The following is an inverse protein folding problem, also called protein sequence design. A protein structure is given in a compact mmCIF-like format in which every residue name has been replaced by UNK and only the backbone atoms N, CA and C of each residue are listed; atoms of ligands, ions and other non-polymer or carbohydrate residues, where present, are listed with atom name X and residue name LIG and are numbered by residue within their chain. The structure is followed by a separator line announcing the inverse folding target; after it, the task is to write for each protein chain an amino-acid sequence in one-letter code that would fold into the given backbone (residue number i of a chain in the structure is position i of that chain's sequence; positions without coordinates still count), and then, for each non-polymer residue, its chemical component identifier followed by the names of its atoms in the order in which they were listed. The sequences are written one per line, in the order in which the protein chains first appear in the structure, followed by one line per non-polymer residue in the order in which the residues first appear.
data_IF_064740120637
#
_entry.id   IF_064740120637
#
_cell.length_a   1.000
_cell.length_b   1.000
_cell.length_c   1.000
_cell.angle_alpha   90.00
_cell.angle_beta   90.00
_cell.angle_gamma   90.00
#
_symmetry.space_group_name_H-M   'P 1'
#
loop_
_entity.id
_entity.type
_entity.pdbx_description
1 polymer ?
#
# COMPACT_ATOMS: atom_id res chain seq x y z
N UNK A 1 -7.57 7.55 -31.27
CA UNK A 1 -6.21 7.44 -31.11
C UNK A 1 -5.40 6.51 -30.19
N UNK A 2 -5.03 5.65 -29.49
CA UNK A 2 -4.86 5.30 -28.10
C UNK A 2 -3.47 6.22 -28.05
N UNK A 3 -3.43 6.78 -26.94
CA UNK A 3 -1.97 8.08 -26.76
C UNK A 3 -1.33 7.16 -26.21
N UNK A 4 -0.20 7.46 -26.53
CA UNK A 4 1.49 7.17 -25.64
C UNK A 4 1.38 6.51 -24.48
N UNK A 5 1.76 4.97 -24.65
CA UNK A 5 1.91 4.50 -23.07
C UNK A 5 2.46 5.01 -22.54
N UNK A 6 2.02 5.19 -21.01
CA UNK A 6 2.58 5.54 -19.62
C UNK A 6 3.86 6.79 -19.90
N UNK A 7 2.33 8.22 -20.13
CA UNK A 7 2.84 9.35 -20.65
C UNK A 7 3.43 10.15 -19.27
N UNK A 8 3.57 10.17 -18.31
CA UNK A 8 4.52 10.49 -17.01
C UNK A 8 5.56 9.54 -17.06
N UNK A 9 5.68 9.14 -17.59
CA UNK A 9 6.92 8.31 -17.62
C UNK A 9 7.79 8.84 -18.58
N UNK A 10 9.38 9.26 -18.06
CA UNK A 10 10.31 9.53 -19.11
C UNK A 10 10.65 8.51 -19.76
N UNK A 11 11.80 8.58 -21.26
CA UNK A 11 12.03 8.07 -22.16
C UNK A 11 12.98 7.40 -21.40
N UNK A 12 13.48 6.06 -21.42
CA UNK A 12 14.34 5.54 -20.52
C UNK A 12 14.52 3.88 -19.91
N UNK A 13 15.47 3.79 -19.22
CA UNK A 13 15.57 2.24 -19.40
C UNK A 13 14.40 1.23 -18.37
N UNK A 14 14.25 2.12 -17.54
CA UNK A 14 12.81 1.88 -16.48
C UNK A 14 11.21 1.23 -17.49
N UNK A 15 10.99 2.37 -17.97
CA UNK A 15 9.85 2.39 -19.06
C UNK A 15 9.83 1.62 -19.76
N UNK A 16 11.17 1.17 -20.98
CA UNK A 16 11.38 0.44 -21.81
C UNK A 16 11.43 -0.64 -21.36
N UNK A 17 12.35 -1.37 -20.38
CA UNK A 17 11.48 -2.42 -19.49
C UNK A 17 10.59 -3.11 -19.32
N UNK A 18 9.44 -2.05 -18.86
CA UNK A 18 8.55 -2.28 -18.41
C UNK A 18 7.63 -2.92 -19.84
N UNK A 19 7.69 -2.13 -20.98
CA UNK A 19 7.22 -1.68 -21.80
C UNK A 19 7.95 -3.41 -22.79
N UNK A 20 8.53 -3.43 -22.97
CA UNK A 20 9.68 -4.69 -23.56
C UNK A 20 8.87 -5.83 -22.88
N UNK A 21 8.93 -6.04 -21.63
CA UNK A 21 8.21 -7.45 -20.86
C UNK A 21 6.87 -7.34 -21.22
N UNK A 22 6.03 -5.76 -21.03
CA UNK A 22 4.47 -6.34 -21.28
C UNK A 22 4.33 -6.63 -22.97
N UNK A 23 4.95 -6.56 -23.79
CA UNK A 23 5.37 -7.14 -25.62
C UNK A 23 5.51 -8.64 -25.26
N UNK A 24 6.21 -8.59 -24.71
CA UNK A 24 7.01 -10.33 -24.35
C UNK A 24 5.60 -11.08 -23.82
N UNK A 25 5.42 -10.45 -22.59
CA UNK A 25 4.10 -11.17 -21.40
C UNK A 25 2.60 -11.57 -22.70
N UNK A 26 2.03 -10.28 -23.55
CA UNK A 26 1.10 -10.80 -23.93
C UNK A 26 1.19 -11.36 -25.57
N UNK A 27 2.44 -11.34 -26.21
CA UNK A 27 2.44 -11.58 -27.48
C UNK A 27 3.09 -13.56 -27.67
N UNK A 28 2.93 -14.03 -28.77
CA UNK A 28 3.62 -15.34 -28.32
C UNK A 28 5.07 -15.59 -28.23
N UNK A 29 5.51 -16.82 -27.76
CA UNK A 29 7.02 -17.40 -27.73
C UNK A 29 7.35 -17.12 -25.74
N UNK A 30 8.71 -17.23 -25.60
CA UNK A 30 8.98 -17.24 -24.88
C UNK A 30 8.98 -16.22 -23.56
N UNK A 31 8.16 -15.80 -22.33
CA UNK A 31 8.04 -15.07 -21.79
C UNK A 31 6.49 -14.55 -21.56
N UNK A 32 5.28 -15.83 -22.57
CA UNK A 32 4.03 -15.17 -22.51
C UNK A 32 3.37 -15.51 -21.46
N UNK A 33 2.76 -14.95 -21.34
CA UNK A 33 1.83 -15.23 -19.97
C UNK A 33 0.12 -15.28 -20.09
N UNK A 34 -0.18 -16.61 -20.18
CA UNK A 34 -1.56 -17.22 -20.23
C UNK A 34 -2.66 -15.95 -19.92
N UNK A 35 -4.06 -15.52 -19.95
CA UNK A 35 -4.98 -15.04 -19.31
C UNK A 35 -4.77 -14.92 -17.92
N UNK A 36 -5.07 -16.80 -18.07
CA UNK A 36 -5.70 -16.63 -16.73
C UNK A 36 -4.03 -16.84 -15.27
N UNK A 37 -3.19 -16.35 -16.02
CA UNK A 37 -1.97 -16.11 -15.02
C UNK A 37 -1.38 -14.15 -14.88
N UNK A 38 -2.04 -13.67 -15.70
CA UNK A 38 -2.01 -12.38 -15.76
C UNK A 38 -2.60 -11.35 -13.85
N UNK A 39 -1.56 -11.96 -13.69
CA UNK A 39 -1.25 -11.60 -11.72
C UNK A 39 -0.17 -10.35 -11.95
N UNK A 40 -0.99 -9.39 -11.51
CA UNK A 40 -0.16 -8.16 -10.84
C UNK A 40 -0.49 -8.23 -9.15
N UNK A 41 1.08 -7.91 -8.16
CA UNK A 41 0.63 -7.12 -6.89
C UNK A 41 1.39 -5.93 -6.52
N UNK A 42 0.92 -5.33 -6.18
CA UNK A 42 1.26 -3.66 -5.16
C UNK A 42 1.56 -3.58 -4.37
N UNK A 43 2.58 -2.97 -3.39
CA UNK A 43 2.52 -2.46 -1.98
C UNK A 43 1.42 -1.46 -2.38
N UNK A 44 1.14 -0.58 -1.39
CA UNK A 44 0.22 0.78 -1.46
C UNK A 44 1.10 2.23 -0.88
N UNK A 45 1.44 2.20 0.49
CA UNK A 45 2.26 3.00 0.78
C UNK A 45 3.68 3.32 0.68
N UNK A 46 3.96 4.36 -0.23
CA UNK A 46 5.20 4.81 -0.40
C UNK A 46 5.59 4.21 -2.13
N UNK A 47 4.35 3.00 -2.65
CA UNK A 47 4.41 2.74 -4.42
C UNK A 47 2.94 3.13 -5.20
N UNK A 48 2.06 2.91 -4.35
CA UNK A 48 0.88 3.82 -5.19
C UNK A 48 0.18 5.06 -4.48
N UNK A 49 0.83 5.64 -3.80
CA UNK A 49 0.15 6.76 -2.95
C UNK A 49 1.70 7.10 -1.86
N UNK A 50 1.65 8.26 -1.33
CA UNK A 50 2.66 8.98 -0.75
C UNK A 50 2.42 8.40 0.79
N UNK A 51 3.42 8.09 1.74
CA UNK A 51 3.76 7.67 2.56
C UNK A 51 4.42 8.82 3.67
N UNK A 52 4.77 9.71 3.03
CA UNK A 52 5.29 10.76 3.72
C UNK A 52 4.32 12.14 4.43
N UNK A 53 4.17 12.61 5.47
CA UNK A 53 5.37 12.85 6.56
C UNK A 53 4.95 11.24 7.33
N UNK A 54 4.14 10.58 7.31
CA UNK A 54 3.88 9.82 7.85
C UNK A 54 2.71 9.10 6.68
N UNK A 55 2.15 7.68 7.48
CA UNK A 55 1.53 6.79 6.74
C UNK A 55 0.12 7.49 6.93
N UNK A 56 -0.94 7.52 5.85
CA UNK A 56 -2.18 7.67 5.75
C UNK A 56 -2.99 7.24 7.22
N UNK A 57 -2.76 5.88 6.92
CA UNK A 57 -3.75 5.29 7.75
C UNK A 57 -3.78 5.61 9.22
N UNK A 58 -2.17 5.92 9.83
CA UNK A 58 -1.25 6.96 10.64
C UNK A 58 -2.08 8.02 11.24
N UNK A 59 -2.45 8.67 10.63
CA UNK A 59 -3.26 10.19 10.04
C UNK A 59 -4.46 9.87 10.53
N UNK A 60 -5.04 8.87 10.23
CA UNK A 60 -6.69 8.92 9.88
C UNK A 60 -7.09 8.33 11.87
N UNK A 61 -5.64 7.03 11.79
CA UNK A 61 -6.30 6.64 13.06
C UNK A 61 -5.79 7.86 14.38
N UNK A 62 -5.00 8.38 14.17
CA UNK A 62 -4.48 9.88 15.17
C UNK A 62 -5.82 10.93 15.57
N UNK A 63 -6.14 10.96 14.19
CA UNK A 63 -7.13 12.26 14.23
C UNK A 63 -8.59 11.15 15.11
N UNK A 64 -9.12 9.74 14.73
CA UNK A 64 -9.55 8.72 15.33
C UNK A 64 -9.78 8.64 16.77
N UNK A 65 -8.71 8.97 17.54
CA UNK A 65 -8.10 8.55 18.89
C UNK A 65 -8.34 9.70 19.41
N UNK A 66 -8.07 11.50 18.63
CA UNK A 66 -8.39 12.78 19.29
C UNK A 66 -9.66 13.25 19.50
N UNK A 67 -10.36 12.61 18.47
CA UNK A 67 -12.30 12.74 18.93
C UNK A 67 -12.33 12.06 19.79
N UNK A 68 -11.83 10.61 20.18
CA UNK A 68 -12.48 9.88 21.49
C UNK A 68 -11.89 10.37 22.37
N UNK A 69 -10.80 11.13 22.29
CA UNK A 69 -9.64 11.75 23.33
C UNK A 69 -10.45 12.56 24.33
N UNK A 70 -11.46 13.65 23.36
CA UNK A 70 -12.11 14.83 23.75
C UNK A 70 -13.38 14.32 24.54
N UNK A 71 -13.54 12.97 24.41
CA UNK A 71 -15.05 12.45 25.35
C UNK A 71 -14.52 11.39 26.28
N UNK A 72 -13.31 10.85 26.43
CA UNK A 72 -13.11 9.99 27.41
C UNK A 72 -11.67 10.71 28.28
N UNK A 73 -11.59 11.03 29.23
CA UNK A 73 -10.69 11.43 29.95
C UNK A 73 -9.35 10.37 30.44
N UNK A 74 -9.58 8.95 30.46
CA UNK A 74 -8.93 7.97 30.73
C UNK A 74 -7.82 7.66 29.09
N UNK A 75 -8.78 7.98 28.32
CA UNK A 75 -8.09 7.38 26.60
C UNK A 75 -6.80 8.89 26.90
N UNK A 76 -7.47 10.18 27.13
CA UNK A 76 -6.82 11.36 26.60
C UNK A 76 -6.01 11.17 27.86
N UNK A 77 -5.85 10.58 29.02
CA UNK A 77 -4.31 10.26 29.68
C UNK A 77 -3.31 9.22 29.32
N UNK A 78 -3.89 8.59 28.29
CA UNK A 78 -2.80 7.66 27.80
C UNK A 78 -1.89 7.66 27.40
N UNK A 79 -0.41 7.23 28.26
CA UNK A 79 0.81 8.25 27.57
C UNK A 79 1.48 7.64 26.11
N UNK A 80 0.57 6.45 25.27
CA UNK A 80 1.31 5.93 23.99
C UNK A 80 0.02 6.86 23.27
N UNK A 81 -1.19 7.98 23.39
CA UNK A 81 -1.53 8.70 22.76
C UNK A 81 -1.53 9.73 22.74
N UNK A 82 -0.43 10.23 23.70
CA UNK A 82 -0.10 11.64 24.43
C UNK A 82 1.19 11.73 23.40
N UNK A 83 2.01 10.35 23.01
CA UNK A 83 3.17 10.37 22.68
C UNK A 83 3.14 10.85 21.02
N UNK A 84 1.92 9.90 20.52
CA UNK A 84 1.36 9.89 19.15
C UNK A 84 1.11 11.53 18.37
N UNK A 85 -0.12 12.20 19.48
CA UNK A 85 -0.67 13.26 19.34
C UNK A 85 0.51 14.83 19.11
N UNK A 86 1.63 14.40 20.01
CA UNK A 86 2.47 15.22 20.58
C UNK A 86 3.85 15.35 19.13
N UNK A 87 3.97 14.02 19.58
CA UNK A 87 5.39 13.37 18.99
C UNK A 87 5.15 12.45 17.94
N UNK A 88 3.77 12.73 17.51
CA UNK A 88 3.50 11.65 16.04
C UNK A 88 4.14 10.32 16.14
N UNK A 89 4.29 9.49 14.98
CA UNK A 89 4.11 7.45 15.35
C UNK A 89 5.37 7.07 16.03
N UNK A 90 6.79 8.07 15.98
CA UNK A 90 8.09 7.22 16.41
C UNK A 90 8.00 7.81 17.60
N UNK A 91 7.26 8.91 18.20
CA UNK A 91 7.58 8.84 19.82
C UNK A 91 6.22 7.92 20.33
N UNK A 92 5.31 7.80 19.52
CA UNK A 92 4.58 6.58 20.10
C UNK A 92 5.57 5.14 20.11
N UNK A 93 5.98 5.05 19.08
CA UNK A 93 6.40 3.74 18.87
C UNK A 93 7.93 3.33 19.76
N UNK A 94 8.50 4.67 20.48
CA UNK A 94 9.30 4.29 21.29
C UNK A 94 8.43 4.06 22.78
N UNK A 95 7.32 3.74 22.92
CA UNK A 95 6.50 3.29 24.10
C UNK A 95 6.21 1.13 23.67
N UNK A 96 6.89 1.09 22.61
CA UNK A 96 6.75 -0.07 21.92
C UNK A 96 5.75 -0.38 20.99
N UNK A 97 5.75 -1.24 20.22
CA UNK A 97 5.19 -1.25 19.04
C UNK A 97 3.51 -2.15 19.18
N UNK A 98 3.59 -3.16 20.18
CA UNK A 98 2.69 -3.65 21.00
C UNK A 98 1.36 -2.72 21.99
N UNK A 99 2.14 -1.87 22.70
CA UNK A 99 1.78 -0.68 23.33
C UNK A 99 0.75 0.20 22.13
N UNK A 100 1.01 0.69 21.11
CA UNK A 100 0.62 1.07 19.67
C UNK A 100 -0.57 0.02 19.15
N UNK A 101 -0.01 -0.40 18.82
CA UNK A 101 -1.34 -1.46 17.89
C UNK A 101 -2.13 -1.74 19.25
N UNK A 102 -2.17 -2.22 20.93
CA UNK A 102 -3.28 -2.50 21.62
C UNK A 102 -3.91 -0.89 21.52
N UNK A 103 -3.21 0.10 21.14
CA UNK A 103 -4.27 1.37 21.51
C UNK A 103 -5.47 1.46 20.16
N UNK A 104 -4.27 1.41 18.80
CA UNK A 104 -4.88 1.50 18.01
C UNK A 104 -6.31 0.35 17.85
N UNK A 105 -6.02 -0.91 18.22
CA UNK A 105 -6.94 -1.91 18.15
C UNK A 105 -8.58 -1.58 19.10
N UNK A 106 -7.81 -1.03 20.30
CA UNK A 106 -8.58 -0.35 21.23
C UNK A 106 -9.69 0.34 20.58
N UNK A 107 -9.36 1.60 20.16
CA UNK A 107 -10.14 2.35 19.91
C UNK A 107 -10.88 2.08 18.84
N UNK A 108 -10.31 1.21 17.59
CA UNK A 108 -11.42 0.70 16.22
C UNK A 108 -12.12 -0.79 17.11
N UNK A 109 -12.42 -1.65 18.20
CA UNK A 109 -12.93 -2.42 18.83
C UNK A 109 -14.06 -1.83 18.94
N UNK A 110 -15.45 -2.93 18.83
CA UNK A 110 -16.64 -2.81 19.03
C UNK A 110 -17.34 -1.96 17.45
N UNK A 111 -16.68 -1.31 16.95
CA UNK A 111 -17.23 -0.90 15.68
C UNK A 111 -17.55 -2.00 14.22
N UNK A 112 -18.60 -1.41 13.84
CA UNK A 112 -19.29 -2.67 12.34
C UNK A 112 -18.05 -2.34 11.20
N UNK A 113 -17.41 -3.31 10.73
CA UNK A 113 -17.20 -3.61 9.53
C UNK A 113 -17.30 -2.37 7.92
N UNK A 114 -18.94 -2.34 8.52
CA UNK A 114 -19.28 -1.29 7.99
C UNK A 114 -18.95 0.32 7.90
N UNK A 115 -19.63 0.02 9.60
CA UNK A 115 -19.43 1.14 9.99
C UNK A 115 -18.21 2.30 9.97
N UNK A 116 -17.17 0.98 10.40
CA UNK A 116 -15.36 1.21 10.11
C UNK A 116 -15.03 2.01 8.14
N UNK A 117 -15.45 1.07 7.24
CA UNK A 117 -15.15 1.28 5.69
C UNK A 117 -16.51 2.90 5.58
N UNK A 118 -17.43 3.32 6.16
CA UNK A 118 -18.00 4.34 6.03
C UNK A 118 -17.28 5.58 6.97
N UNK A 119 -16.73 5.28 7.59
CA UNK A 119 -15.74 6.19 8.43
C UNK A 119 -14.32 6.70 7.71
N UNK A 120 -13.63 5.64 7.37
CA UNK A 120 -12.61 5.92 6.41
C UNK A 120 -12.53 6.22 4.85
N UNK A 121 -14.06 6.23 4.60
CA UNK A 121 -14.45 6.53 3.23
C UNK A 121 -14.63 8.35 3.81
N UNK A 122 -15.40 8.62 4.80
CA UNK A 122 -15.75 10.46 4.81
C UNK A 122 -14.52 11.20 5.27
N UNK A 123 -13.46 10.44 6.18
CA UNK A 123 -12.93 10.75 6.69
C UNK A 123 -11.71 11.40 5.17
N UNK A 124 -10.73 9.84 4.10
CA UNK A 124 -10.35 10.45 3.47
C UNK A 124 -11.23 11.63 2.17
N UNK A 125 -12.36 11.68 2.40
CA UNK A 125 -12.71 12.42 1.63
C UNK A 125 -12.85 13.62 1.61
N UNK A 126 -13.08 14.16 3.27
CA UNK A 126 -12.82 15.35 3.76
C UNK A 126 -11.49 16.03 4.35
N UNK A 127 -10.82 14.92 4.96
CA UNK A 127 -9.03 15.96 5.56
C UNK A 127 -8.47 15.46 4.25
N UNK A 128 -6.97 16.56 4.81
CA UNK A 128 -6.17 16.94 3.85
C UNK A 128 -5.12 16.40 4.42
N UNK A 129 -4.39 15.91 3.62
CA UNK A 129 -2.84 15.39 3.64
C UNK A 129 -1.83 16.92 3.96
N UNK A 130 -0.37 16.50 5.01
CA UNK A 130 -0.23 17.42 5.81
C UNK A 130 0.68 18.12 4.81
N UNK A 131 0.79 18.14 3.69
CA UNK A 131 1.08 18.47 2.37
C UNK A 131 0.29 19.69 1.59
N UNK A 132 -1.24 19.55 2.23
CA UNK A 132 -2.56 20.52 2.16
C UNK A 132 -3.43 19.92 0.63
N UNK A 133 -2.84 18.61 0.22
CA UNK A 133 -3.70 18.29 -0.85
C UNK A 133 -4.54 17.25 -0.45
N UNK A 134 -5.83 17.30 -1.23
CA UNK A 134 -6.73 16.19 -1.15
C UNK A 134 -6.03 14.89 -0.59
N UNK A 135 -6.33 13.62 0.13
CA UNK A 135 -5.58 12.54 -0.16
C UNK A 135 -6.05 11.94 -1.70
N UNK A 136 -6.98 11.90 -2.07
CA UNK A 136 -6.89 11.77 -3.67
C UNK A 136 -6.04 12.10 -4.60
N UNK A 137 -5.56 13.27 -4.04
CA UNK A 137 -4.38 13.78 -5.17
C UNK A 137 -3.36 13.41 -4.74
N UNK A 138 -2.78 12.42 -3.96
CA UNK A 138 -1.64 11.92 -2.88
C UNK A 138 -0.62 10.57 -3.87
N UNK A 139 -2.17 10.12 -4.62
CA UNK A 139 -1.54 9.14 -5.48
C UNK A 139 -0.40 9.30 -6.56
N UNK A 140 0.25 8.21 -7.04
CA UNK A 140 1.50 8.83 -7.66
C UNK A 140 1.28 8.38 -9.30
N UNK A 141 0.94 9.15 -9.91
CA UNK A 141 0.32 9.54 -11.51
C UNK A 141 1.16 8.53 -12.43
N UNK A 142 2.08 7.86 -12.20
CA UNK A 142 2.64 6.90 -13.02
C UNK A 142 2.36 5.59 -12.74
N UNK A 143 2.19 5.56 -11.51
CA UNK A 143 1.85 3.87 -10.98
C UNK A 143 0.35 4.07 -11.37
N UNK A 144 -0.31 5.00 -11.64
CA UNK A 144 -2.39 5.34 -12.03
C UNK A 144 -2.12 4.34 -13.58
N UNK A 145 -1.21 4.93 -14.00
CA UNK A 145 -1.04 4.87 -15.69
C UNK A 145 -0.19 3.27 -16.12
N UNK A 146 -0.11 2.58 -15.41
CA UNK A 146 0.87 1.22 -14.99
C UNK A 146 -0.46 0.29 -14.78
N UNK A 147 -1.05 0.87 -13.56
CA UNK A 147 -2.04 -0.22 -13.16
C UNK A 147 -3.21 0.12 -14.90
N UNK A 148 -3.58 0.99 -15.22
CA UNK A 148 -4.78 1.19 -16.60
C UNK A 148 -3.65 0.56 -17.81
N UNK A 149 -2.55 0.34 -18.03
CA UNK A 149 -1.72 -0.40 -19.09
C UNK A 149 -1.94 -1.93 -18.96
N UNK A 150 -1.87 -1.67 -17.65
CA UNK A 150 -1.73 -3.39 -17.47
C UNK A 150 -2.97 -4.20 -17.06
N UNK A 151 -4.60 -3.06 -17.16
CA UNK A 151 -5.65 -3.34 -17.10
C UNK A 151 -5.99 -3.61 -18.90
N UNK A 152 -5.52 -2.68 -19.28
CA UNK A 152 -5.71 -2.92 -21.07
C UNK A 152 -5.02 -3.94 -21.25
N UNK A 153 -4.46 -4.96 -20.73
CA UNK A 153 -3.60 -6.30 -21.20
C UNK A 153 -4.66 -7.30 -20.39
N UNK A 154 -5.44 -7.16 -19.86
CA UNK A 154 -6.00 -8.16 -19.26
C UNK A 154 -5.52 -8.72 -18.03
N UNK A 155 -4.47 -7.79 -17.45
CA UNK A 155 -3.93 -8.28 -16.05
C UNK A 155 -4.93 -7.95 -14.52
N UNK A 156 -5.23 -8.31 -14.03
CA UNK A 156 -5.71 -8.26 -12.84
C UNK A 156 -4.62 -8.13 -11.52
N UNK A 157 -4.59 -6.73 -11.07
CA UNK A 157 -3.94 -6.03 -10.37
C UNK A 157 -4.26 -5.96 -8.64
N UNK A 158 -3.39 -6.82 -7.75
CA UNK A 158 -3.91 -6.81 -6.22
C UNK A 158 -2.74 -5.65 -5.54
N UNK A 159 -3.62 -5.29 -4.54
CA UNK A 159 -3.46 -4.60 -3.27
C UNK A 159 -2.23 -5.40 -2.57
N UNK A 160 -1.56 -5.62 -2.13
CA UNK A 160 -0.50 -5.79 -0.86
C UNK A 160 -0.26 -5.21 -0.03
N UNK A 161 -0.71 -4.54 1.25
CA UNK A 161 -0.27 -3.77 2.10
C UNK A 161 0.14 -4.19 3.49
N UNK A 162 0.92 -3.75 3.92
CA UNK A 162 1.35 -3.40 5.54
C UNK A 162 -0.03 -2.73 6.31
N UNK A 163 -0.29 -2.06 5.58
CA UNK A 163 -1.67 -1.24 6.34
C UNK A 163 -2.86 -2.31 6.70
N UNK A 164 -4.51 -1.39 7.26
CA UNK A 164 -5.33 -2.61 7.73
C UNK A 164 -5.71 -2.50 6.32
N UNK A 165 -6.76 -3.21 6.27
CA UNK A 165 -7.02 -4.37 5.09
C UNK A 165 -8.63 -3.42 4.78
N UNK A 166 -9.28 -3.12 5.49
CA UNK A 166 -10.74 -2.14 5.72
C UNK A 166 -10.13 -0.63 5.47
N UNK A 167 -9.10 -0.25 5.53
CA UNK A 167 -8.74 0.91 5.30
C UNK A 167 -8.68 0.96 3.86
N UNK A 168 -7.34 0.43 3.20
CA UNK A 168 -7.30 0.37 1.97
C UNK A 168 -8.35 -0.12 1.14
N UNK A 169 -9.34 -0.63 1.23
CA UNK A 169 -10.57 -1.49 0.63
C UNK A 169 -11.27 -0.32 0.91
N UNK A 170 -12.08 0.42 1.64
CA UNK A 170 -12.40 2.01 1.83
C UNK A 170 -12.55 2.83 0.44
N UNK A 171 -10.99 2.83 -0.10
CA UNK A 171 -10.69 3.78 -1.16
C UNK A 171 -10.45 3.01 -2.32
N UNK A 172 -9.55 1.69 -2.45
CA UNK A 172 -9.08 1.02 -3.34
C UNK A 172 -9.69 1.38 -4.91
N UNK A 173 -11.26 1.06 -4.95
CA UNK A 173 -12.17 1.13 -6.01
C UNK A 173 -12.16 2.59 -6.69
N UNK A 174 -12.27 3.90 -5.88
CA UNK A 174 -11.81 5.07 -6.97
C UNK A 174 -10.69 5.27 -6.65
N UNK A 175 -9.69 5.25 -6.37
CA UNK A 175 -8.31 5.96 -6.79
C UNK A 175 -7.54 4.76 -7.47
N UNK A 176 -7.81 3.57 -7.65
CA UNK A 176 -6.78 2.91 -8.32
C UNK A 176 -8.16 1.83 -9.02
N UNK A 177 -9.02 2.33 -9.59
CA UNK A 177 -10.00 0.87 -10.14
C UNK A 177 -9.98 -0.20 -9.63
N UNK A 178 -9.01 -0.68 -8.35
CA UNK A 178 -8.83 -2.05 -7.83
C UNK A 178 -10.17 -2.49 -6.84
N UNK A 179 -10.78 -3.14 -7.08
CA UNK A 179 -11.95 -4.00 -6.50
C UNK A 179 -11.26 -4.36 -4.67
N UNK A 180 -12.04 -3.76 -3.67
CA UNK A 180 -11.92 -4.16 -2.17
C UNK A 180 -11.70 -5.71 -2.16
N UNK A 181 -12.13 -6.39 -2.92
CA UNK A 181 -11.90 -8.23 -2.69
C UNK A 181 -10.43 -8.36 -3.40
N UNK A 182 -9.99 -7.41 -3.99
CA UNK A 182 -8.68 -7.57 -4.55
C UNK A 182 -7.62 -6.96 -3.92
N UNK A 183 -8.10 -6.38 -2.36
CA UNK A 183 -7.07 -5.76 -1.33
C UNK A 183 -6.58 -7.12 -0.39
N UNK A 184 -5.39 -7.32 -0.52
CA UNK A 184 -4.35 -7.92 0.73
C UNK A 184 -4.06 -7.07 1.72
N UNK A 185 -4.43 -7.13 3.10
CA UNK A 185 -3.66 -6.29 3.73
C UNK A 185 -3.90 -6.74 5.33
N UNK A 186 -3.10 -6.29 6.42
CA UNK A 186 -3.13 -6.25 7.87
C UNK A 186 -4.80 -6.64 8.39
N UNK A 187 -5.42 -7.41 8.83
CA UNK A 187 -6.67 -7.57 9.32
C UNK A 187 -6.83 -7.76 10.78
N UNK A 188 -7.94 -7.31 11.14
CA UNK A 188 -8.58 -7.54 12.32
C UNK A 188 -9.40 -9.02 12.55
N UNK A 189 -9.74 -9.23 13.73
CA UNK A 189 -10.47 -10.42 13.61
C UNK A 189 -11.81 -9.77 14.19
N UNK A 190 -12.79 -10.35 13.05
CA UNK A 190 -14.89 -9.94 13.43
C UNK A 190 -15.21 -10.65 13.91
N UNK A 191 -16.18 -10.71 15.04
CA UNK A 191 -16.90 -11.52 15.29
C UNK A 191 -18.58 -10.96 15.18
N UNK A 192 -19.30 -11.83 14.35
CA UNK A 192 -20.51 -12.21 13.92
C UNK A 192 -21.65 -11.58 15.48
N UNK A 193 -22.09 -10.59 15.13
CA UNK A 193 -23.47 -10.31 16.26
C UNK A 193 -24.59 -10.44 15.34
N UNK A 194 -25.88 -9.95 16.44
CA UNK A 194 -27.36 -9.80 15.70
C UNK A 194 -27.91 -8.61 16.18
N UNK A 195 -27.75 -7.89 15.50
CA UNK A 195 -29.02 -6.69 16.43
C UNK A 195 -30.41 -6.39 15.25
N UNK A 196 -30.68 -6.20 16.44
CA UNK A 196 -32.55 -6.31 15.35
C UNK A 196 -32.76 -7.09 14.06
N UNK A 197 -32.31 -8.42 14.29
CA UNK A 197 -32.51 -9.76 13.02
C UNK A 197 -31.37 -9.27 12.28
N UNK A 198 -30.71 -8.36 11.92
CA UNK A 198 -29.53 -8.49 10.90
C UNK A 198 -28.25 -9.15 11.56
N UNK A 199 -27.40 -9.33 10.80
CA UNK A 199 -26.12 -9.89 11.58
C UNK A 199 -25.21 -9.14 10.86
N UNK A 200 -24.26 -8.63 11.87
CA UNK A 200 -23.23 -7.74 11.44
C UNK A 200 -22.10 -7.92 11.63
N UNK A 201 -20.86 -7.78 10.96
CA UNK A 201 -19.60 -8.43 11.76
C UNK A 201 -18.34 -7.14 12.28
N UNK A 202 -18.61 -7.05 13.53
CA UNK A 202 -17.81 -6.28 14.60
C UNK A 202 -16.29 -6.50 14.63
N UNK A 203 -15.87 -5.27 14.54
CA UNK A 203 -14.29 -5.44 15.13
C UNK A 203 -14.17 -5.72 16.22
N UNK A 204 -12.76 -6.36 16.69
CA UNK A 204 -12.09 -6.94 17.87
C UNK A 204 -11.30 -6.57 17.89
N UNK A 205 -10.57 -6.32 19.15
CA UNK A 205 -9.35 -5.70 19.63
C UNK A 205 -7.88 -6.61 19.60
N UNK A 206 -8.13 -7.43 18.31
CA UNK A 206 -6.88 -8.31 18.38
C UNK A 206 -6.99 -8.04 16.59
N UNK A 207 -5.30 -8.60 16.48
CA UNK A 207 -5.06 -8.86 14.71
C UNK A 207 -5.81 -10.13 14.24
N UNK A 208 -5.97 -10.60 13.56
CA UNK A 208 -5.94 -11.81 12.27
C UNK A 208 -4.73 -12.31 11.77
N UNK A 209 -4.23 -12.88 12.87
CA UNK A 209 -2.71 -12.97 11.80
C UNK A 209 -1.64 -12.08 12.43
N UNK A 210 -0.41 -12.46 11.50
CA UNK A 210 0.35 -11.28 11.88
C UNK A 210 0.43 -10.29 10.66
N UNK A 211 0.99 -8.81 11.46
CA UNK A 211 0.84 -7.47 9.96
C UNK A 211 1.29 -8.31 8.80
N UNK A 212 0.44 -7.61 7.73
CA UNK A 212 1.24 -8.31 6.26
C UNK A 212 2.07 -7.68 5.94
N UNK A 213 3.35 -7.71 6.45
CA UNK A 213 4.46 -7.30 6.47
C UNK A 213 5.74 -7.93 6.18
N UNK A 214 6.60 -7.85 5.21
CA UNK A 214 7.44 -9.09 4.66
C UNK A 214 6.87 -10.32 4.73
N UNK A 215 7.93 -11.50 5.18
CA UNK A 215 7.27 -12.77 4.57
C UNK A 215 6.03 -12.83 4.55
N UNK A 216 4.75 -12.69 5.47
CA UNK A 216 3.38 -12.27 5.40
C UNK A 216 2.55 -12.06 4.04
N UNK A 217 3.57 -10.99 3.73
CA UNK A 217 2.84 -10.65 2.37
C UNK A 217 3.01 -11.55 0.88
N UNK A 218 4.17 -12.28 1.29
CA UNK A 218 4.13 -13.86 0.33
C UNK A 218 3.01 -14.65 0.56
N UNK A 219 3.15 -14.76 1.62
CA UNK A 219 1.89 -15.65 2.42
C UNK A 219 0.32 -15.94 1.67
N UNK A 220 -0.33 -14.24 2.27
CA UNK A 220 -1.23 -13.95 2.08
C UNK A 220 -1.47 -13.92 0.63
N UNK A 221 -0.46 -13.39 -0.01
CA UNK A 221 -0.47 -13.90 -1.80
C UNK A 221 -1.46 -14.98 -1.99
N UNK A 222 -0.35 -16.20 -1.73
CA UNK A 222 -0.79 -17.53 -1.91
C UNK A 222 -1.73 -17.58 -1.21
N UNK A 223 -2.57 -17.29 -0.09
CA UNK A 223 -3.53 -17.82 0.17
C UNK A 223 -4.72 -17.19 -0.55
N UNK A 224 -4.66 -16.03 -0.48
CA UNK A 224 -5.84 -15.19 -1.15
C UNK A 224 -5.82 -15.50 -2.43
N UNK A 225 -5.16 -15.47 -3.50
CA UNK A 225 -5.19 -15.43 -4.91
C UNK A 225 -4.77 -16.67 -5.31
N UNK A 226 -4.40 -17.48 -4.79
CA UNK A 226 -3.83 -19.15 -5.19
C UNK A 226 -2.75 -19.51 -6.06
N UNK A 227 -2.47 -18.61 -6.52
CA UNK A 227 -1.31 -18.56 -7.78
C UNK A 227 0.02 -17.15 -7.40
N UNK A 228 0.77 -17.79 -7.87
CA UNK A 228 1.95 -16.78 -8.09
C UNK A 228 1.70 -15.67 -8.90
N UNK A 229 2.04 -14.43 -8.65
CA UNK A 229 1.46 -13.00 -9.71
C UNK A 229 3.03 -13.55 -10.34
N UNK A 230 3.03 -12.56 -11.91
CA UNK A 230 3.91 -12.33 -12.59
C UNK A 230 4.76 -11.04 -12.71
N UNK A 231 3.89 -10.18 -11.57
CA UNK A 231 4.42 -8.47 -11.24
C UNK A 231 4.14 -8.38 -10.10
N UNK A 232 5.50 -7.99 -9.84
CA UNK A 232 5.24 -7.30 -8.14
C UNK A 232 6.43 -5.91 -8.25
N UNK A 233 5.20 -5.09 -7.54
CA UNK A 233 5.83 -3.45 -7.19
C UNK A 233 5.82 -3.02 -5.74
N UNK A 234 6.61 -2.60 -5.08
CA UNK A 234 7.17 -2.09 -3.97
C UNK A 234 8.24 -0.90 -3.23
N UNK A 235 8.75 -0.27 -2.25
CA UNK A 235 9.23 0.65 -2.04
C UNK A 235 10.34 0.46 -1.08
N UNK A 236 9.89 -1.12 -0.52
CA UNK A 236 10.32 -0.62 0.65
C UNK A 236 11.05 -2.30 1.66
N UNK A 237 11.41 -2.37 2.46
CA UNK A 237 12.03 -3.53 3.23
C UNK A 237 11.46 -4.85 3.52
N UNK A 238 10.05 -3.85 3.57
CA UNK A 238 8.80 -4.52 4.04
C UNK A 238 8.17 -5.37 2.71
N UNK A 239 8.87 -5.13 1.27
CA UNK A 239 7.76 -5.52 0.12
C UNK A 239 9.07 -6.56 -0.17
N UNK A 240 10.36 -6.53 0.17
CA UNK A 240 11.37 -7.49 -0.30
C UNK A 240 10.86 -9.30 -0.54
N UNK A 241 10.30 -9.40 0.36
CA UNK A 241 9.90 -11.06 0.28
C UNK A 241 8.77 -11.57 -0.59
N UNK A 242 7.85 -10.24 -1.27
CA UNK A 242 6.94 -9.98 -2.30
C UNK A 242 7.27 -10.15 -3.48
N UNK A 243 8.92 -9.16 -3.49
CA UNK A 243 9.29 -9.22 -4.92
C UNK A 243 10.42 -10.44 -4.85
N UNK A 244 10.78 -10.95 -3.99
CA UNK A 244 11.43 -12.04 -3.90
C UNK A 244 10.84 -13.69 -4.02
N UNK A 245 9.80 -13.40 -3.87
CA UNK A 245 7.97 -14.09 -4.40
C UNK A 245 8.19 -14.46 -5.88
N UNK A 246 8.08 -13.37 -6.39
CA UNK A 246 7.70 -12.78 -7.77
C UNK A 246 9.10 -13.77 -8.90
N UNK A 247 10.40 -13.09 -8.02
CA UNK A 247 11.15 -13.34 -8.75
C UNK A 247 11.64 -14.48 -9.07
N UNK A 248 11.71 -15.55 -9.78
CA UNK A 248 11.47 -16.67 -10.04
C UNK A 248 12.74 -17.12 -10.97
N UNK A 249 12.91 -15.88 -11.88
CA UNK A 249 13.92 -16.14 -12.58
C UNK A 249 13.26 -16.24 -14.06
N UNK A 250 12.28 -16.42 -14.23
CA UNK A 250 11.37 -16.85 -15.77
C UNK A 250 11.49 -15.31 -16.42
N UNK A 251 11.56 -15.41 -18.09
CA UNK A 251 11.59 -14.14 -18.76
C UNK A 251 9.69 -13.52 -18.63
N UNK A 252 8.88 -14.19 -17.46
CA UNK A 252 7.37 -13.90 -17.64
C UNK A 252 7.94 -12.96 -16.67
N UNK A 253 8.88 -12.90 -15.42
CA UNK A 253 8.85 -11.84 -13.90
C UNK A 253 8.89 -10.75 -14.00
N UNK A 254 8.06 -9.37 -13.53
CA UNK A 254 8.61 -8.66 -13.58
C UNK A 254 8.61 -7.98 -12.56
N UNK A 255 9.86 -7.16 -11.30
CA UNK A 255 9.54 -7.05 -10.08
C UNK A 255 10.58 -5.61 -9.89
N UNK A 256 9.67 -4.40 -9.84
CA UNK A 256 9.93 -3.05 -9.46
C UNK A 256 9.91 -2.69 -8.24
N UNK A 257 11.05 -1.93 -8.06
CA UNK A 257 11.48 -1.05 -6.63
C UNK A 257 11.67 0.06 -7.10
N UNK A 258 10.52 0.97 -6.22
CA UNK A 258 10.20 2.39 -6.75
C UNK A 258 11.71 3.09 -5.39
N UNK A 259 12.10 3.64 -5.76
CA UNK A 259 13.53 4.90 -5.10
C UNK A 259 12.72 6.45 -5.06
N UNK A 260 12.25 6.83 -3.58
CA UNK A 260 11.93 7.80 -3.30
C UNK A 260 13.20 9.09 -2.84
N UNK A 261 13.76 9.37 -4.17
CA UNK A 261 15.03 10.02 -4.70
C UNK A 261 14.77 11.57 -5.42
N UNK A 262 13.24 12.22 -5.37
CA UNK A 262 13.12 13.10 -5.33
C UNK A 262 12.83 14.29 -4.65
N UNK A 263 13.50 15.06 -3.91
CA UNK A 263 13.55 16.68 -2.79
C UNK A 263 12.85 17.51 -3.80
N UNK A 264 12.60 17.62 -4.64
CA UNK A 264 11.65 18.77 -5.46
C UNK A 264 10.46 18.60 -5.62
N UNK A 265 9.75 17.30 -5.41
CA UNK A 265 8.24 17.02 -5.83
C UNK A 265 7.96 16.06 -4.89
N UNK A 266 8.90 15.39 -4.45
CA UNK A 266 8.46 14.55 -2.94
C UNK A 266 9.25 14.29 -1.99
N UNK A 267 9.61 13.56 -0.56
CA UNK A 267 10.21 13.82 0.04
C UNK A 267 11.41 12.47 -0.18
N UNK A 268 12.99 12.41 -0.11
CA UNK A 268 13.62 11.95 -0.38
C UNK A 268 13.78 10.72 1.14
N UNK A 269 13.79 9.66 1.23
CA UNK A 269 13.99 8.85 2.04
C UNK A 269 14.71 7.53 1.22
N UNK A 270 15.24 6.64 2.05
CA UNK A 270 15.27 4.94 1.99
C UNK A 270 14.36 4.19 2.29
N UNK A 271 14.26 3.05 1.75
CA UNK A 271 13.11 2.04 1.49
C UNK A 271 13.26 1.12 2.97
N UNK A 272 13.59 1.53 4.04
CA UNK A 272 13.65 1.12 5.02
C UNK A 272 12.16 1.08 5.62
N UNK A 273 11.77 0.26 6.17
CA UNK A 273 10.48 -0.33 6.63
C UNK A 273 10.51 -0.32 7.84
N UNK A 274 9.60 0.45 9.18
CA UNK A 274 9.62 0.32 10.43
C UNK A 274 9.76 -1.06 11.15
N UNK A 275 9.64 -2.35 10.56
CA UNK A 275 9.33 -3.53 11.04
C UNK A 275 10.58 -4.28 10.23
N UNK A 276 11.64 -4.03 10.03
CA UNK A 276 12.72 -4.75 9.22
C UNK A 276 13.60 -4.58 10.19
N UNK A 277 14.32 -5.28 10.38
CA UNK A 277 15.37 -5.79 11.44
C UNK A 277 16.83 -4.42 10.44
N UNK A 278 17.39 -3.59 11.55
CA UNK A 278 18.29 -3.00 11.59
C UNK A 278 19.55 -3.45 10.67
N UNK A 279 19.80 -4.68 10.68
CA UNK A 279 20.75 -5.08 10.09
C UNK A 279 20.99 -5.67 8.92
N UNK A 280 19.53 -5.96 8.36
CA UNK A 280 19.01 -6.59 7.38
C UNK A 280 19.51 -5.86 6.21
N UNK A 281 20.35 -6.41 5.26
CA UNK A 281 20.34 -5.88 3.81
C UNK A 281 19.53 -5.03 3.24
N UNK A 282 19.67 -3.88 2.51
CA UNK A 282 18.91 -2.98 1.85
C UNK A 282 18.29 -3.49 0.72
N UNK A 283 16.69 -3.37 0.74
CA UNK A 283 16.09 -3.97 -0.28
C UNK A 283 16.65 -3.49 -1.67
N UNK A 284 17.23 -2.24 -2.08
CA UNK A 284 17.85 -1.67 -2.90
C UNK A 284 19.34 -2.35 -3.74
N UNK A 285 19.52 -3.01 -2.48
CA UNK A 285 20.79 -3.72 -2.74
C UNK A 285 20.46 -4.60 -3.14
N UNK A 286 19.70 -5.66 -3.05
CA UNK A 286 18.68 -6.70 -3.34
C UNK A 286 18.29 -6.40 -5.03
N UNK A 287 17.71 -5.46 -5.42
CA UNK A 287 17.04 -5.27 -6.27
C UNK A 287 17.85 -5.26 -7.45
N UNK A 288 19.20 -4.66 -7.19
CA UNK A 288 20.15 -4.52 -8.08
C UNK A 288 21.23 -5.59 -8.36
N UNK A 289 21.39 -5.99 -7.40
CA UNK A 289 21.99 -7.39 -7.27
C UNK A 289 21.44 -8.52 -7.95
N UNK A 290 19.89 -8.70 -8.38
CA UNK A 290 19.04 -9.65 -8.70
C UNK A 290 18.28 -9.70 -9.67
N UNK A 291 18.74 -7.79 -10.19
CA UNK A 291 18.25 -7.42 -11.67
C UNK A 291 16.82 -6.64 -12.13
N UNK A 292 16.38 -6.93 -10.68
CA UNK A 292 14.84 -6.01 -10.41
C UNK A 292 15.13 -4.63 -10.86
N UNK A 293 14.01 -4.35 -11.56
CA UNK A 293 14.11 -2.81 -12.54
C UNK A 293 14.24 -1.68 -11.37
N UNK A 294 14.62 -0.80 -11.08
CA UNK A 294 14.53 0.16 -10.39
C UNK A 294 14.51 1.24 -10.77
N UNK A 295 12.89 2.15 -10.30
CA UNK A 295 12.56 3.22 -11.05
C UNK A 295 13.02 4.04 -9.72
N UNK A 296 13.84 5.21 -10.42
CA UNK A 296 14.14 6.28 -9.63
C UNK A 296 12.92 7.50 -9.94
N UNK A 297 12.45 8.17 -9.03
CA UNK A 297 11.10 8.84 -9.35
C UNK A 297 11.41 10.25 -9.77
N UNK A 298 12.81 10.57 -9.56
CA UNK A 298 13.63 11.85 -10.13
C UNK A 298 14.08 11.42 -11.84
N UNK A 299 14.40 10.38 -11.58
CA UNK A 299 15.55 10.23 -12.93
C UNK A 299 13.65 9.76 -14.09
N UNK A 300 12.98 8.50 -13.60
CA UNK A 300 12.02 7.84 -14.24
C UNK A 300 10.66 8.63 -15.11
N UNK A 301 10.20 9.71 -13.67
CA UNK A 301 8.95 10.36 -14.01
C UNK A 301 9.23 11.58 -14.04
N UNK A 302 8.35 12.20 -15.09
CA UNK A 302 8.50 13.52 -15.15
C UNK A 302 7.23 14.21 -14.52
N UNK A 303 6.33 13.36 -14.12
CA UNK A 303 5.12 14.04 -12.79
C UNK A 303 4.79 12.89 -12.16
N UNK A 304 4.67 13.15 -10.63
CA UNK A 304 4.34 12.94 -9.47
C UNK A 304 3.36 12.69 -9.20
N UNK A 305 2.30 13.64 -9.24
CA UNK A 305 1.54 13.01 -8.45
C UNK A 305 0.17 14.14 -9.30
N UNK A 306 -1.02 13.62 -9.75
CA UNK A 306 -2.12 14.18 -10.79
C UNK A 306 -2.09 15.46 -10.13
N UNK A 307 -2.30 16.15 -11.90
CA UNK A 307 -2.81 17.83 -11.79
C UNK A 307 -3.94 17.85 -11.04
N UNK A 308 -3.55 19.15 -10.44
CA UNK A 308 -5.08 19.58 -9.52
C UNK A 308 -6.06 19.35 -10.34
N UNK A 309 -7.70 19.23 -9.97
CA UNK A 309 -8.56 19.87 -10.56
C UNK A 309 -8.84 20.66 -11.11
N UNK A 310 -8.80 21.11 -12.44
CA UNK A 310 -9.27 22.34 -12.96
C UNK A 310 -10.43 23.08 -12.87
#
# INVERSE_FOLDING_TARGET
MAGRPLPSWREGAARSTILGWLDRATGPGPGHVPLVDRVAVFDNDGTLWTERPTYTQALFIADRLRAAAAVDAGLAADPVLQALLTGGLGAAMAHGLDALAGLVLKAQAGMTADAFLADARSWFATSRHPSGRPYPATVYQPMLELLDLLRSHDFRSFIVTGGGVEFVRAVSWPLYGIPPADVIGTAVQLRLERHDGRAELVREAAFDGPPNEGAPKAVNIHRHIGQRPVIAAGNSDGDREMLEYVATGEPSDLCLLLEHDDPEREDVYGGRSVTTDPDAEPVGTVARRSGWTVISMRSDWTQVFPAAPS
#
